data_IF_516895968385
#
_entry.id   IF_516895968385
#
_cell.length_a   1.000
_cell.length_b   1.000
_cell.length_c   1.000
_cell.angle_alpha   90.00
_cell.angle_beta   90.00
_cell.angle_gamma   90.00
#
_symmetry.space_group_name_H-M   'P 1'
#
loop_
_entity.id
_entity.type
_entity.pdbx_description
1 polymer ?
#
# COMPACT_ATOMS: atom_id res chain seq x y z
N UNK A 1 -9.83 -52.77 -22.06
CA UNK A 1 -8.24 -53.13 -21.77
C UNK A 1 -7.73 -52.16 -20.74
N UNK A 2 -7.31 -52.69 -19.84
CA UNK A 2 -6.48 -52.50 -18.40
C UNK A 2 -5.57 -51.41 -18.90
N UNK A 3 -5.37 -50.28 -17.73
CA UNK A 3 -4.18 -49.58 -17.09
C UNK A 3 -2.92 -49.82 -17.45
N UNK A 4 -2.51 -51.26 -17.68
CA UNK A 4 -1.34 -52.05 -17.80
C UNK A 4 -0.44 -51.67 -18.85
N UNK A 5 -0.97 -51.33 -20.17
CA UNK A 5 -0.23 -51.33 -21.50
C UNK A 5 0.61 -49.90 -21.92
N UNK A 6 1.51 -49.42 -20.75
CA UNK A 6 2.82 -48.17 -21.43
C UNK A 6 2.88 -48.56 -22.56
N UNK A 7 3.43 -48.10 -23.73
CA UNK A 7 4.67 -48.42 -24.80
C UNK A 7 5.66 -48.36 -24.14
N UNK A 8 6.78 -49.47 -24.89
CA UNK A 8 7.55 -49.79 -24.05
C UNK A 8 8.85 -48.59 -24.03
N UNK A 9 9.52 -47.90 -23.35
CA UNK A 9 11.01 -46.59 -23.81
C UNK A 9 11.89 -47.35 -24.57
N UNK A 10 12.18 -46.55 -25.92
CA UNK A 10 12.90 -46.88 -26.74
C UNK A 10 13.91 -47.54 -26.18
N UNK A 11 14.45 -48.68 -26.37
CA UNK A 11 15.96 -49.21 -26.24
C UNK A 11 17.06 -48.39 -27.05
N UNK A 12 17.37 -47.66 -26.28
CA UNK A 12 18.77 -47.17 -27.19
C UNK A 12 19.04 -46.49 -25.14
N UNK A 13 20.54 -46.91 -25.08
CA UNK A 13 21.65 -46.43 -24.35
C UNK A 13 21.52 -45.14 -24.56
N UNK A 14 21.44 -43.78 -23.58
CA UNK A 14 21.61 -42.87 -23.82
C UNK A 14 23.34 -42.93 -24.52
N UNK A 15 23.85 -41.95 -25.47
CA UNK A 15 24.98 -41.87 -26.30
C UNK A 15 25.89 -41.01 -25.07
N UNK A 16 27.21 -41.63 -24.37
CA UNK A 16 27.84 -40.93 -23.93
C UNK A 16 28.75 -39.65 -24.77
N UNK A 17 27.88 -38.89 -25.39
CA UNK A 17 28.03 -37.92 -26.51
C UNK A 17 26.91 -36.69 -26.21
N UNK A 18 26.41 -36.60 -25.34
CA UNK A 18 25.59 -35.27 -24.92
C UNK A 18 26.60 -34.19 -23.85
N UNK A 19 27.30 -33.42 -24.70
CA UNK A 19 27.96 -32.04 -24.20
C UNK A 19 27.01 -31.49 -23.44
N UNK A 20 27.12 -31.86 -21.89
CA UNK A 20 25.94 -30.91 -20.63
C UNK A 20 26.83 -29.59 -20.78
N UNK A 21 27.04 -29.14 -22.15
CA UNK A 21 27.29 -27.25 -22.21
C UNK A 21 25.88 -26.70 -22.75
N UNK A 22 25.93 -25.51 -22.21
CA UNK A 22 24.50 -24.87 -22.73
C UNK A 22 24.74 -24.59 -24.44
N UNK A 23 23.83 -24.60 -25.08
CA UNK A 23 24.33 -24.76 -26.57
C UNK A 23 24.43 -23.12 -26.78
N UNK A 24 25.22 -22.93 -28.02
CA UNK A 24 26.41 -21.55 -27.93
C UNK A 24 25.24 -20.72 -28.23
N UNK A 25 24.00 -20.83 -29.07
CA UNK A 25 23.02 -19.88 -29.36
C UNK A 25 22.52 -19.67 -27.75
N UNK A 26 21.95 -20.26 -26.75
CA UNK A 26 21.86 -20.13 -25.57
C UNK A 26 22.62 -19.35 -24.60
N UNK A 27 24.65 -19.41 -24.86
CA UNK A 27 24.80 -18.58 -24.14
C UNK A 27 25.14 -17.26 -24.81
N UNK A 28 24.93 -16.75 -26.13
CA UNK A 28 24.82 -15.68 -26.92
C UNK A 28 23.43 -15.03 -26.60
N UNK A 29 22.53 -15.55 -26.30
CA UNK A 29 21.29 -15.17 -25.61
C UNK A 29 21.34 -15.13 -24.34
N UNK A 30 22.00 -15.61 -23.09
CA UNK A 30 22.39 -15.01 -21.73
C UNK A 30 22.73 -14.41 -21.46
N UNK A 31 21.74 -13.01 -21.07
CA UNK A 31 22.31 -11.86 -20.62
C UNK A 31 22.50 -12.00 -18.74
N UNK A 32 23.34 -12.37 -18.49
CA UNK A 32 23.40 -12.20 -16.72
C UNK A 32 22.90 -10.93 -16.13
N UNK A 33 23.08 -9.47 -16.61
CA UNK A 33 22.48 -8.37 -16.20
C UNK A 33 21.48 -8.10 -16.65
N UNK A 34 20.58 -9.00 -16.98
CA UNK A 34 18.74 -8.91 -17.13
C UNK A 34 18.41 -9.45 -16.00
N UNK A 35 17.93 -8.54 -14.91
CA UNK A 35 17.13 -8.98 -13.98
C UNK A 35 15.80 -8.78 -13.99
N UNK A 36 14.70 -9.12 -13.62
CA UNK A 36 13.29 -8.72 -13.49
C UNK A 36 13.20 -7.78 -13.72
N UNK A 37 12.57 -6.23 -14.07
CA UNK A 37 12.21 -5.26 -14.05
C UNK A 37 11.21 -5.57 -12.51
N UNK A 38 11.80 -5.68 -11.82
CA UNK A 38 10.99 -4.92 -10.47
C UNK A 38 10.57 -3.61 -9.93
N UNK A 39 9.35 -3.15 -9.86
CA UNK A 39 9.04 -1.90 -9.62
C UNK A 39 9.65 -1.85 -8.42
N UNK A 40 10.64 -0.63 -8.52
CA UNK A 40 11.32 -0.19 -7.41
C UNK A 40 10.65 0.19 -5.60
N UNK A 41 10.40 -1.06 -5.19
CA UNK A 41 9.68 -1.17 -4.03
C UNK A 41 10.81 -2.03 -2.87
N UNK A 42 11.94 -0.93 -2.77
CA UNK A 42 12.52 -1.43 -1.68
C UNK A 42 11.89 -1.30 -0.10
N UNK A 43 11.69 -2.77 -0.34
CA UNK A 43 10.63 -2.65 0.70
C UNK A 43 10.73 -4.09 1.76
N UNK A 44 10.87 -3.26 3.26
CA UNK A 44 11.10 -4.88 4.15
C UNK A 44 9.58 -4.54 4.66
N UNK A 45 9.16 -5.68 4.68
CA UNK A 45 7.57 -6.13 5.80
C UNK A 45 8.07 -7.00 7.29
N UNK A 46 7.35 -6.37 8.10
CA UNK A 46 7.27 -6.96 9.53
C UNK A 46 5.41 -7.42 9.74
N UNK A 47 5.50 -8.34 9.21
CA UNK A 47 4.51 -9.08 9.38
C UNK A 47 3.88 -10.16 10.36
N UNK A 48 4.97 -10.05 11.30
CA UNK A 48 4.97 -11.65 12.39
C UNK A 48 5.43 -11.18 13.57
N UNK A 49 5.48 -11.46 14.58
CA UNK A 49 6.18 -11.26 16.17
C UNK A 49 7.56 -10.46 15.85
N UNK A 50 7.74 -10.13 16.82
CA UNK A 50 9.41 -9.40 16.65
C UNK A 50 10.11 -10.21 17.72
N UNK A 51 11.02 -10.52 17.45
CA UNK A 51 11.90 -11.71 17.82
C UNK A 51 11.87 -12.83 16.89
N UNK A 52 12.24 -14.22 17.89
CA UNK A 52 12.60 -15.21 17.25
C UNK A 52 12.01 -16.25 17.72
N UNK A 53 11.11 -17.26 17.33
CA UNK A 53 10.16 -18.37 17.91
C UNK A 53 11.16 -19.76 17.95
N UNK A 54 10.49 -20.47 18.87
CA UNK A 54 11.56 -21.53 18.86
C UNK A 54 12.21 -22.48 17.59
N UNK A 55 11.63 -22.51 16.24
CA UNK A 55 11.74 -22.85 15.40
C UNK A 55 12.40 -21.32 14.22
N UNK A 56 12.47 -20.59 14.64
CA UNK A 56 13.55 -19.22 14.06
C UNK A 56 12.43 -18.30 13.65
N UNK A 57 10.93 -18.39 13.27
CA UNK A 57 10.54 -17.43 12.84
C UNK A 57 9.95 -16.57 13.46
N UNK A 58 9.37 -15.66 12.62
CA UNK A 58 10.03 -13.98 13.47
C UNK A 58 10.35 -12.80 12.59
N UNK A 59 10.51 -11.89 13.17
CA UNK A 59 11.05 -10.62 12.79
C UNK A 59 12.10 -10.40 13.28
N UNK A 60 13.74 -10.17 13.14
CA UNK A 60 14.75 -10.12 13.75
C UNK A 60 15.43 -8.73 13.56
N UNK A 61 15.85 -8.35 14.40
CA UNK A 61 16.84 -7.35 13.86
C UNK A 61 18.21 -7.92 12.80
N UNK A 62 18.81 -8.91 12.77
CA UNK A 62 19.60 -9.86 12.18
C UNK A 62 18.89 -9.70 10.62
N UNK A 63 17.73 -10.14 10.68
CA UNK A 63 16.93 -10.09 9.63
C UNK A 63 16.90 -8.57 9.10
N UNK A 64 16.34 -7.83 9.72
CA UNK A 64 16.33 -6.24 8.98
C UNK A 64 17.48 -5.88 8.92
N UNK A 65 18.65 -5.55 9.88
CA UNK A 65 20.00 -5.60 8.92
C UNK A 65 20.75 -5.89 8.18
N UNK A 66 20.29 -7.38 7.91
CA UNK A 66 20.66 -8.00 6.69
C UNK A 66 19.81 -7.30 5.08
N UNK A 67 18.86 -7.03 5.40
CA UNK A 67 17.50 -6.37 4.21
C UNK A 67 18.22 -4.72 3.95
N UNK A 68 18.55 -3.95 4.86
CA UNK A 68 19.29 -2.69 5.05
C UNK A 68 20.36 -2.75 4.30
N UNK A 69 21.32 -3.71 4.64
CA UNK A 69 22.78 -4.22 3.66
C UNK A 69 22.60 -4.07 2.72
N UNK A 70 21.54 -5.37 1.40
CA UNK A 70 20.74 -5.42 0.63
C UNK A 70 20.24 -3.76 -0.02
N UNK A 71 20.17 -2.90 0.43
CA UNK A 71 19.16 -2.06 0.05
C UNK A 71 20.51 -0.96 0.01
N UNK A 72 21.66 -0.74 0.22
CA UNK A 72 23.38 0.10 0.06
C UNK A 72 22.62 1.31 0.09
N UNK A 73 22.08 2.11 1.05
CA UNK A 73 21.61 3.24 1.85
C UNK A 73 20.46 4.14 0.17
N UNK A 74 19.73 3.12 -0.47
CA UNK A 74 18.53 3.49 -1.42
C UNK A 74 17.06 3.58 -0.23
N UNK A 75 16.91 4.52 -0.68
CA UNK A 75 15.18 4.71 0.53
C UNK A 75 14.43 3.02 0.48
N UNK A 76 14.05 3.30 1.64
CA UNK A 76 12.88 2.32 1.90
C UNK A 76 12.15 2.24 2.92
N UNK A 77 10.63 1.48 1.88
CA UNK A 77 9.47 1.17 2.73
C UNK A 77 9.34 0.36 3.95
N UNK A 78 9.09 0.61 5.03
CA UNK A 78 8.72 -0.80 6.35
C UNK A 78 7.41 -0.82 6.16
N UNK A 79 7.01 -2.11 6.02
CA UNK A 79 5.40 -2.68 6.13
C UNK A 79 5.44 -2.82 7.02
N UNK A 80 3.90 -2.56 8.23
CA UNK A 80 4.05 -3.13 9.66
C UNK A 80 2.43 -3.65 9.68
N UNK A 81 2.30 -4.78 10.40
CA UNK A 81 1.49 -5.88 10.29
C UNK A 81 1.62 -6.26 11.67
N UNK A 82 1.84 -5.88 13.22
CA UNK A 82 2.76 -7.22 13.83
C UNK A 82 2.12 -6.65 15.53
N UNK A 83 1.95 -7.67 15.76
CA UNK A 83 1.63 -7.47 17.35
C UNK A 83 2.63 -6.66 18.51
N UNK A 84 3.77 -6.91 18.08
CA UNK A 84 5.14 -6.88 18.69
C UNK A 84 5.51 -7.71 19.43
N UNK A 85 6.53 -7.99 19.84
CA UNK A 85 7.32 -9.46 20.50
C UNK A 85 8.01 -8.42 21.99
N UNK A 86 9.64 -9.20 20.96
CA UNK A 86 10.36 -9.07 22.28
C UNK A 86 10.56 -7.78 22.13
N UNK A 87 11.05 -7.03 23.40
CA UNK A 87 11.46 -5.61 23.39
C UNK A 87 12.67 -4.86 22.76
N UNK A 88 14.18 -6.15 23.28
CA UNK A 88 15.35 -5.97 22.77
C UNK A 88 15.44 -5.59 21.27
N UNK A 89 14.95 -6.83 20.67
CA UNK A 89 14.81 -6.74 19.51
C UNK A 89 14.24 -5.55 18.54
N UNK A 90 13.05 -5.25 19.21
CA UNK A 90 12.35 -4.37 18.87
C UNK A 90 13.07 -2.97 18.84
N UNK A 91 13.78 -2.78 19.73
CA UNK A 91 14.90 -1.26 20.03
C UNK A 91 16.12 -1.34 19.00
N UNK A 92 16.45 -3.17 18.55
CA UNK A 92 17.54 -3.05 18.10
C UNK A 92 16.91 -2.89 16.40
N UNK A 93 16.10 -3.09 16.45
CA UNK A 93 15.13 -2.75 14.85
C UNK A 93 14.96 -1.03 14.41
N UNK A 94 14.44 -0.56 15.69
CA UNK A 94 14.43 0.54 15.63
C UNK A 94 15.45 1.44 15.17
N UNK A 95 16.47 1.11 16.57
CA UNK A 95 17.65 1.85 15.59
C UNK A 95 18.66 1.55 15.11
N UNK A 96 18.71 0.55 14.12
CA UNK A 96 19.13 0.03 12.96
C UNK A 96 18.04 0.85 11.92
N UNK A 97 16.96 1.25 11.88
CA UNK A 97 16.53 2.06 10.98
C UNK A 97 16.90 3.16 11.27
N UNK A 98 16.93 3.90 12.84
CA UNK A 98 17.38 5.62 12.49
C UNK A 98 18.88 5.51 12.47
N UNK A 99 19.81 4.63 12.11
CA UNK A 99 20.73 4.81 11.74
C UNK A 99 20.98 4.57 10.09
N UNK A 100 19.94 4.16 9.56
CA UNK A 100 20.35 3.58 8.23
C UNK A 100 20.32 4.96 7.70
N UNK A 101 20.85 5.56 6.10
CA UNK A 101 21.43 6.79 5.92
C UNK A 101 20.08 6.64 4.51
N UNK A 102 19.65 6.03 3.87
CA UNK A 102 18.37 6.04 3.06
C UNK A 102 17.46 6.60 3.83
N UNK A 103 16.36 7.27 3.45
CA UNK A 103 14.88 7.68 3.71
C UNK A 103 13.90 6.38 4.14
N UNK A 104 13.63 6.25 5.44
CA UNK A 104 12.67 5.11 6.23
C UNK A 104 11.57 5.81 5.73
N UNK A 105 10.86 5.52 5.31
CA UNK A 105 8.79 5.51 5.29
C UNK A 105 8.16 3.94 5.87
N UNK A 106 7.73 4.26 7.32
CA UNK A 106 7.02 3.36 7.77
C UNK A 106 5.82 3.82 7.46
N UNK A 107 4.96 2.24 7.19
CA UNK A 107 3.58 1.94 7.08
C UNK A 107 3.04 0.99 7.52
N UNK A 108 2.29 1.61 8.58
CA UNK A 108 1.58 0.99 9.73
C UNK A 108 0.24 0.24 8.51
N UNK A 109 -0.11 -0.66 8.10
CA UNK A 109 -0.96 -1.10 7.35
C UNK A 109 -2.23 -1.77 8.41
N UNK A 110 -1.94 -2.31 9.34
CA UNK A 110 -3.50 -2.70 9.92
C UNK A 110 -3.00 -2.79 11.76
N UNK A 111 -2.12 -3.07 12.66
CA UNK A 111 -1.58 -2.87 13.50
C UNK A 111 -0.11 -2.51 13.74
N UNK A 112 0.20 -1.87 14.71
CA UNK A 112 1.82 -1.80 15.20
C UNK A 112 1.76 -1.83 16.67
N UNK A 113 2.01 -2.99 17.23
CA UNK A 113 1.06 -2.71 18.93
C UNK A 113 2.29 -3.11 19.47
N UNK A 114 2.77 -2.81 20.74
CA UNK A 114 3.80 -3.33 21.81
C UNK A 114 5.29 -3.26 20.94
N UNK A 115 6.41 -3.50 20.81
CA UNK A 115 7.50 -3.77 20.22
C UNK A 115 7.53 -2.87 18.73
N UNK A 116 6.52 -3.71 18.32
CA UNK A 116 6.10 -2.63 16.49
C UNK A 116 6.06 -1.70 16.52
N UNK A 117 4.96 -1.16 17.53
CA UNK A 117 4.68 0.82 17.55
C UNK A 117 6.41 1.53 17.58
N UNK A 118 7.06 0.90 18.50
CA UNK A 118 8.27 1.31 18.65
C UNK A 118 9.04 1.50 17.52
N UNK A 119 9.26 0.15 16.58
CA UNK A 119 9.53 0.25 15.23
C UNK A 119 9.02 1.09 14.31
N UNK A 120 7.76 1.52 14.45
CA UNK A 120 6.80 2.49 13.77
C UNK A 120 7.07 3.81 13.88
N UNK A 121 7.95 4.26 15.21
CA UNK A 121 8.66 5.52 15.39
C UNK A 121 9.95 5.49 14.61
N UNK A 122 10.76 4.40 14.38
CA UNK A 122 11.98 5.01 13.27
C UNK A 122 11.70 5.70 12.39
N UNK A 123 11.16 5.75 11.41
CA UNK A 123 10.65 5.89 10.26
C UNK A 123 10.93 7.92 9.98
N UNK A 124 11.20 8.44 8.92
CA UNK A 124 11.20 9.32 8.48
C UNK A 124 10.08 10.37 8.50
N UNK A 125 9.40 9.44 7.65
CA UNK A 125 7.59 8.96 7.67
C UNK A 125 7.22 8.68 7.98
N UNK A 126 6.24 8.51 8.59
CA UNK A 126 5.32 7.16 8.97
C UNK A 126 3.81 7.80 8.86
N UNK A 127 3.42 6.69 7.55
CA UNK A 127 1.97 6.47 7.72
C UNK A 127 0.90 5.46 8.20
N UNK A 128 -0.25 5.99 7.97
CA UNK A 128 -1.19 4.84 8.75
C UNK A 128 -2.37 4.59 8.59
N UNK A 129 -2.83 3.73 7.73
CA UNK A 129 -4.11 3.62 7.20
C UNK A 129 -5.35 4.12 8.23
N UNK A 130 -6.47 4.01 7.60
CA UNK A 130 -7.38 4.65 8.67
C UNK A 130 -8.04 4.21 8.83
N UNK A 131 -8.09 2.65 8.85
CA UNK A 131 -8.69 2.07 9.93
C UNK A 131 -7.93 0.76 10.78
N UNK A 132 -6.17 1.23 10.52
CA UNK A 132 -5.18 1.07 11.37
C UNK A 132 -4.91 1.58 12.76
N UNK A 133 -4.05 0.84 13.57
CA UNK A 133 -4.01 1.21 14.98
C UNK A 133 -2.58 1.19 15.14
N UNK A 134 -1.94 2.11 16.12
CA UNK A 134 -1.00 1.86 16.79
C UNK A 134 -1.45 1.17 18.16
N UNK A 135 -0.68 0.52 19.24
CA UNK A 135 -1.21 0.04 20.13
C UNK A 135 -0.29 0.34 20.91
N UNK A 136 0.25 1.26 22.65
CA UNK A 136 0.99 1.76 23.42
C UNK A 136 1.17 0.96 24.42
N UNK A 137 1.70 0.02 25.44
CA UNK A 137 1.62 0.17 26.74
C UNK A 137 3.19 0.06 27.28
N UNK A 138 3.04 -0.42 28.30
CA UNK A 138 4.07 -0.57 29.35
C UNK A 138 4.57 -1.95 29.27
N UNK A 139 6.08 -2.19 29.13
CA UNK A 139 7.04 -3.04 29.11
C UNK A 139 6.33 -4.55 29.94
N UNK A 140 6.16 -5.44 29.39
CA UNK A 140 5.39 -6.71 30.25
C UNK A 140 6.27 -7.73 30.24
N UNK A 141 6.09 -8.71 31.32
CA UNK A 141 6.86 -10.02 31.69
C UNK A 141 6.10 -11.17 31.93
N UNK A 142 6.36 -12.19 32.02
CA UNK A 142 5.90 -13.34 32.39
C UNK A 142 7.24 -13.65 34.09
N UNK A 143 6.68 -13.45 35.04
CA UNK A 143 7.26 -13.39 36.19
C UNK A 143 6.59 -14.73 37.29
N UNK A 144 7.74 -15.00 38.12
CA UNK A 144 7.06 -15.88 39.15
C UNK A 144 8.23 -16.02 40.29
N UNK A 145 7.69 -16.08 41.35
CA UNK A 145 8.73 -15.79 42.67
C UNK A 145 8.01 -15.34 43.70
N UNK A 146 8.43 -15.28 44.89
CA UNK A 146 8.04 -14.29 46.44
C UNK A 146 7.87 -12.56 46.11
N UNK A 147 7.56 -12.20 47.36
CA UNK A 147 6.89 -10.77 46.99
C UNK A 147 8.27 -9.88 46.42
N UNK A 148 9.65 -10.23 47.07
CA UNK A 148 10.62 -9.42 47.04
C UNK A 148 10.84 -9.69 45.57
N UNK A 149 11.05 -10.58 45.26
CA UNK A 149 11.10 -11.04 43.74
C UNK A 149 10.04 -10.03 42.55
N UNK A 150 8.93 -10.29 42.83
CA UNK A 150 7.99 -9.55 42.29
C UNK A 150 8.28 -7.90 42.75
N UNK A 151 8.60 -7.73 43.78
CA UNK A 151 9.11 -5.95 43.89
C UNK A 151 9.75 -5.49 43.08
N UNK A 152 10.92 -6.36 42.92
CA UNK A 152 12.23 -6.34 42.42
C UNK A 152 11.95 -6.07 40.62
N UNK A 153 11.22 -7.24 40.20
CA UNK A 153 10.90 -7.39 38.58
C UNK A 153 10.02 -5.94 38.22
N UNK A 154 9.48 -5.04 39.24
CA UNK A 154 8.46 -4.36 38.77
C UNK A 154 9.30 -3.12 38.90
N UNK A 155 10.54 -2.71 39.81
CA UNK A 155 11.29 -2.10 39.83
C UNK A 155 12.35 -1.84 38.68
N UNK A 156 12.83 -3.14 38.06
CA UNK A 156 13.97 -3.17 36.96
C UNK A 156 12.79 -2.83 35.58
N UNK A 157 11.65 -2.86 35.71
CA UNK A 157 11.01 -2.18 34.88
C UNK A 157 10.60 -1.16 34.00
N UNK A 158 10.87 -0.61 35.06
CA UNK A 158 10.61 1.04 35.12
C UNK A 158 12.05 2.41 34.05
N UNK A 159 13.19 1.65 34.00
CA UNK A 159 13.73 1.99 32.93
C UNK A 159 13.18 1.58 31.39
N UNK A 160 12.72 0.54 31.22
CA UNK A 160 12.44 0.33 30.26
C UNK A 160 11.61 0.55 29.54
N UNK A 161 9.99 1.17 30.75
CA UNK A 161 8.89 1.81 30.06
C UNK A 161 9.52 3.65 29.85
N UNK A 162 10.39 4.17 30.81
CA UNK A 162 10.81 5.63 30.36
C UNK A 162 11.55 5.56 29.17
N UNK A 163 12.55 4.45 28.82
CA UNK A 163 12.88 4.40 27.21
C UNK A 163 12.01 4.05 26.07
N UNK A 164 10.92 3.28 26.61
CA UNK A 164 9.74 3.80 25.64
C UNK A 164 8.98 4.77 25.28
N UNK A 165 8.93 5.66 26.60
CA UNK A 165 8.39 6.62 26.83
C UNK A 165 8.71 8.07 25.97
N UNK A 166 10.12 7.77 26.43
CA UNK A 166 10.95 8.85 25.75
C UNK A 166 10.97 8.95 24.31
N UNK A 167 11.11 7.48 23.42
CA UNK A 167 11.06 7.74 22.09
C UNK A 167 9.37 7.82 21.59
N UNK A 168 8.47 7.66 22.09
CA UNK A 168 6.69 8.21 22.00
C UNK A 168 7.04 9.65 22.23
N UNK A 169 7.01 10.22 23.32
CA UNK A 169 7.06 11.70 23.47
C UNK A 169 7.87 12.36 22.40
N UNK A 170 9.36 11.91 21.92
CA UNK A 170 10.14 12.39 21.15
C UNK A 170 9.64 12.42 19.64
N UNK A 171 8.48 11.21 19.55
CA UNK A 171 8.03 11.70 17.56
C UNK A 171 7.06 12.54 17.57
N UNK A 172 6.20 12.10 19.37
CA UNK A 172 4.67 12.92 19.07
C UNK A 172 4.59 14.33 19.15
N UNK A 173 5.74 14.34 19.87
CA UNK A 173 5.58 16.23 20.88
C UNK A 173 4.93 15.72 22.29
N UNK A 174 4.25 15.10 22.32
CA UNK A 174 2.95 14.90 23.92
C UNK A 174 4.33 14.75 24.87
N UNK A 175 3.44 15.38 26.00
CA UNK A 175 4.50 15.34 27.66
C UNK A 175 4.63 13.78 27.91
N UNK A 176 6.10 13.31 28.09
CA UNK A 176 6.07 12.37 29.29
C UNK A 176 5.38 11.80 29.87
N UNK A 177 4.88 12.70 30.58
CA UNK A 177 3.94 12.24 31.47
C UNK A 177 2.66 12.00 31.09
N UNK A 178 1.96 12.93 29.88
CA UNK A 178 0.99 12.48 28.90
C UNK A 178 1.29 10.63 28.28
N UNK A 179 2.46 10.76 27.69
CA UNK A 179 2.47 8.96 26.72
C UNK A 179 3.03 8.32 28.01
N UNK A 180 3.24 8.69 29.05
CA UNK A 180 3.26 7.54 30.27
C UNK A 180 1.90 6.98 30.88
N UNK A 181 1.03 8.12 30.98
CA UNK A 181 -0.08 7.96 31.41
C UNK A 181 -1.30 7.04 30.19
N UNK A 182 -0.93 7.23 28.95
CA UNK A 182 -1.33 6.56 27.46
C UNK A 182 -0.78 4.96 27.38
N UNK A 183 0.34 4.90 28.09
CA UNK A 183 1.17 3.54 28.34
C UNK A 183 0.55 2.89 29.46
N UNK A 184 0.46 3.46 30.44
CA UNK A 184 -0.22 2.99 31.58
C UNK A 184 -1.82 2.41 31.65
N UNK A 185 -2.29 2.68 30.83
CA UNK A 185 -3.76 2.34 30.03
C UNK A 185 -3.52 1.52 28.92
N UNK A 186 -2.48 0.77 28.65
CA UNK A 186 -3.03 0.49 26.87
C UNK A 186 -3.59 0.87 25.77
N UNK A 187 -3.28 1.96 25.60
CA UNK A 187 -3.83 2.55 24.65
C UNK A 187 -3.93 2.33 23.22
N UNK A 188 -4.83 1.88 22.29
CA UNK A 188 -5.02 1.76 20.92
C UNK A 188 -5.37 3.46 20.57
N UNK A 189 -4.45 4.03 19.16
CA UNK A 189 -4.43 5.06 18.86
C UNK A 189 -5.06 4.53 17.63
N UNK A 190 -6.44 5.30 16.90
CA UNK A 190 -6.61 4.90 15.69
C UNK A 190 -5.87 5.75 14.57
N UNK A 191 -5.59 5.76 13.30
CA UNK A 191 -5.06 6.30 11.78
C UNK A 191 -4.95 7.65 12.08
N UNK A 192 -6.44 8.24 12.16
CA UNK A 192 -6.64 9.68 12.09
C UNK A 192 -6.61 10.19 13.79
N UNK A 193 -6.18 10.19 14.70
CA UNK A 193 -6.09 9.84 15.87
C UNK A 193 -4.37 10.17 16.15
N UNK A 194 -3.69 9.03 15.15
CA UNK A 194 -2.18 8.90 15.67
C UNK A 194 -1.66 9.99 14.26
N UNK A 195 -2.33 10.44 13.69
CA UNK A 195 -2.08 11.84 13.18
C UNK A 195 -1.89 13.31 13.76
N UNK A 196 -3.24 12.87 14.30
CA UNK A 196 -3.97 14.38 15.40
C UNK A 196 -2.56 14.38 16.37
N UNK A 197 -2.56 13.41 16.84
CA UNK A 197 -1.14 13.15 18.41
C UNK A 197 -0.33 13.42 17.85
N UNK A 198 0.46 13.01 16.50
CA UNK A 198 1.93 13.54 15.94
C UNK A 198 2.39 12.02 15.77
N UNK A 199 1.88 10.73 16.54
CA UNK A 199 2.69 9.54 15.93
C UNK A 199 2.52 9.01 14.47
N UNK A 200 1.94 9.98 13.72
CA UNK A 200 1.97 9.41 12.70
C UNK A 200 1.80 10.85 11.67
N UNK A 201 2.34 11.13 10.23
CA UNK A 201 2.38 12.06 9.62
C UNK A 201 0.82 12.57 9.02
N UNK A 202 0.94 11.62 7.88
CA UNK A 202 -0.60 11.28 7.22
C UNK A 202 -0.87 10.24 7.60
N UNK A 203 -2.13 10.19 6.53
CA UNK A 203 -2.93 8.45 6.60
C UNK A 203 -2.38 7.77 4.91
N UNK A 204 -2.14 6.82 4.27
CA UNK A 204 -1.64 6.19 3.80
C UNK A 204 -2.61 6.77 2.35
N UNK A 205 -2.10 6.66 1.57
CA UNK A 205 -2.58 7.91 0.14
C UNK A 205 -4.10 6.90 -0.28
N UNK A 206 -4.26 6.22 -0.20
CA UNK A 206 -5.62 5.40 -0.36
C UNK A 206 -6.90 5.76 0.47
N UNK A 207 -6.45 6.61 1.92
CA UNK A 207 -7.56 7.00 2.28
C UNK A 207 -7.36 8.29 2.59
N UNK A 208 -6.36 9.32 2.00
CA UNK A 208 -5.71 10.76 1.82
C UNK A 208 -7.51 11.09 1.26
N UNK A 209 -8.23 11.49 1.44
CA UNK A 209 -9.22 12.53 0.43
C UNK A 209 -8.65 13.83 0.17
N UNK A 210 -8.20 13.66 -1.58
CA UNK A 210 -7.33 14.64 -2.16
C UNK A 210 -9.13 15.14 -2.23
N UNK A 211 -8.94 16.37 -1.74
CA UNK A 211 -9.50 17.86 -2.55
C UNK A 211 -8.95 18.53 -3.35
N UNK A 212 -7.62 17.91 -4.18
CA UNK A 212 -6.94 19.02 -4.84
C UNK A 212 -7.00 18.23 -6.50
N UNK A 213 -8.09 17.23 -6.62
CA UNK A 213 -8.19 17.03 -8.16
C UNK A 213 -8.42 18.68 -8.73
N UNK A 214 -7.30 18.55 -9.47
CA UNK A 214 -7.54 20.14 -9.84
C UNK A 214 -7.32 19.69 -11.48
N UNK A 215 -7.55 18.35 -11.83
CA UNK A 215 -7.77 18.33 -13.42
C UNK A 215 -8.71 18.71 -13.65
N UNK A 216 -8.89 19.49 -15.55
CA UNK A 216 -10.13 19.77 -16.11
C UNK A 216 -11.34 19.27 -16.02
N UNK A 217 -11.31 17.88 -15.52
CA UNK A 217 -12.63 17.19 -15.15
C UNK A 217 -13.16 17.42 -13.59
N UNK A 218 -12.74 17.56 -12.85
CA UNK A 218 -12.91 17.71 -11.66
C UNK A 218 -12.91 19.42 -11.26
N UNK A 219 -12.45 20.39 -12.20
CA UNK A 219 -12.86 21.91 -12.13
C UNK A 219 -14.33 21.87 -12.61
N UNK A 220 -14.77 21.27 -14.07
CA UNK A 220 -16.03 21.05 -14.32
C UNK A 220 -16.91 20.77 -13.47
N UNK A 221 -16.59 19.61 -12.66
CA UNK A 221 -17.82 19.08 -11.44
C UNK A 221 -18.13 20.11 -10.18
N UNK A 222 -16.73 20.93 -10.06
CA UNK A 222 -17.08 21.49 -8.81
C UNK A 222 -17.64 23.08 -9.68
N UNK A 223 -17.64 23.04 -10.65
CA UNK A 223 -18.33 24.21 -11.55
C UNK A 223 -20.19 24.10 -11.86
N UNK A 224 -19.95 22.38 -12.06
CA UNK A 224 -21.56 22.27 -12.04
C UNK A 224 -22.10 22.14 -10.85
N UNK A 225 -21.81 21.53 -9.71
CA UNK A 225 -22.01 21.57 -8.70
C UNK A 225 -22.16 23.05 -7.73
N UNK A 226 -21.73 24.14 -8.01
CA UNK A 226 -21.75 25.33 -8.03
C UNK A 226 -23.08 26.00 -8.53
N UNK A 227 -23.37 26.06 -9.83
CA UNK A 227 -24.10 26.16 -10.87
C UNK A 227 -25.56 25.45 -10.58
N UNK A 228 -25.52 24.45 -9.77
CA UNK A 228 -26.47 23.63 -9.37
C UNK A 228 -27.24 24.16 -7.91
N UNK A 229 -26.14 24.81 -7.48
CA UNK A 229 -27.02 25.60 -6.26
C UNK A 229 -27.51 26.54 -6.36
N UNK A 230 -27.26 27.50 -7.58
CA UNK A 230 -28.14 28.71 -7.65
C UNK A 230 -29.47 28.40 -8.79
N UNK A 231 -29.84 27.07 -8.54
CA UNK A 231 -31.21 26.04 -8.85
C UNK A 231 -30.69 26.64 -10.77
N UNK A 232 -29.98 26.78 -11.54
CA UNK A 232 -29.81 27.08 -12.25
C UNK A 232 -30.04 25.30 -13.35
N UNK A 233 -31.01 25.41 -14.39
CA UNK A 233 -31.31 24.35 -14.87
C UNK A 233 -30.33 23.38 -15.71
N UNK A 234 -30.09 22.02 -15.61
CA UNK A 234 -28.98 21.22 -15.70
C UNK A 234 -28.92 21.47 -17.64
N UNK A 235 -29.84 22.09 -18.41
CA UNK A 235 -29.88 22.30 -19.61
C UNK A 235 -28.94 23.09 -20.05
N UNK A 236 -29.40 24.12 -19.43
CA UNK A 236 -28.08 25.22 -19.30
C UNK A 236 -26.59 25.09 -18.68
N UNK A 237 -26.86 24.79 -17.86
CA UNK A 237 -25.59 24.21 -17.02
C UNK A 237 -24.67 23.38 -17.74
N UNK A 238 -25.40 22.63 -18.37
CA UNK A 238 -24.58 21.70 -19.90
C UNK A 238 -24.04 22.30 -20.52
N UNK A 239 -24.90 23.31 -21.37
CA UNK A 239 -24.65 24.50 -22.29
C UNK A 239 -23.10 25.24 -22.05
N UNK A 240 -23.43 25.97 -21.16
CA UNK A 240 -22.00 26.66 -20.14
C UNK A 240 -20.94 26.06 -20.18
N UNK A 241 -20.84 24.63 -19.66
CA UNK A 241 -19.64 24.12 -19.60
C UNK A 241 -18.95 23.82 -20.79
N UNK A 242 -20.08 23.21 -21.82
CA UNK A 242 -19.48 22.96 -23.00
C UNK A 242 -18.95 24.32 -24.10
N UNK A 243 -19.45 24.95 -23.35
CA UNK A 243 -19.18 26.73 -24.28
C UNK A 243 -17.40 26.97 -23.15
N UNK A 244 -17.28 26.74 -22.16
CA UNK A 244 -16.00 26.59 -21.57
C UNK A 244 -15.02 26.04 -21.65
N UNK A 245 -15.28 24.87 -21.96
CA UNK A 245 -14.60 23.67 -21.81
C UNK A 245 -13.95 23.64 -23.99
N UNK A 246 -14.61 24.09 -24.74
CA UNK A 246 -13.55 24.50 -26.09
C UNK A 246 -13.55 23.39 -25.96
N UNK A 247 -14.39 22.74 -27.50
CA UNK A 247 -14.49 21.97 -27.82
C UNK A 247 -13.07 21.38 -29.16
N UNK A 248 -12.57 20.53 -28.78
CA UNK A 248 -11.86 19.54 -29.89
C UNK A 248 -12.69 19.63 -31.21
N UNK A 249 -12.49 19.50 -32.64
CA UNK A 249 -13.63 19.59 -33.65
C UNK A 249 -13.95 18.05 -33.41
N UNK A 250 -15.28 17.72 -33.68
CA UNK A 250 -15.73 16.84 -34.07
C UNK A 250 -15.18 16.17 -35.31
N UNK A 251 -14.96 14.69 -35.80
CA UNK A 251 -14.28 14.45 -36.91
C UNK A 251 -15.30 14.58 -38.45
N UNK A 252 -15.85 15.51 -38.53
CA UNK A 252 -16.36 16.06 -39.47
C UNK A 252 -16.63 17.15 -39.49
N UNK A 253 -16.08 18.04 -40.76
CA UNK A 253 -15.65 19.39 -41.26
C UNK A 253 -16.55 19.78 -42.40
N UNK A 254 -18.12 19.40 -42.20
CA UNK A 254 -19.14 20.17 -43.18
C UNK A 254 -21.02 19.26 -42.59
N UNK A 255 -21.85 20.49 -42.42
CA UNK A 255 -22.68 20.25 -41.94
C UNK A 255 -24.16 19.44 -43.00
N UNK A 256 -23.54 19.13 -44.79
CA UNK A 256 -24.43 18.99 -45.62
C UNK A 256 -23.93 17.72 -46.02
N UNK A 257 -23.84 16.87 -45.18
CA UNK A 257 -23.62 15.10 -45.49
C UNK A 257 -24.06 13.87 -44.98
N UNK A 258 -25.34 14.09 -43.71
CA UNK A 258 -26.05 13.06 -43.52
C UNK A 258 -27.15 13.00 -43.16
N UNK A 259 -28.72 12.53 -43.54
CA UNK A 259 -29.57 12.53 -43.41
C UNK A 259 -29.93 12.61 -41.88
N UNK A 260 -30.30 13.66 -40.78
CA UNK A 260 -30.93 13.47 -39.66
C UNK A 260 -32.55 13.58 -39.48
N UNK A 261 -32.97 12.35 -39.01
CA UNK A 261 -34.36 12.13 -38.95
C UNK A 261 -35.15 13.64 -38.81
N UNK A 262 -35.98 14.41 -40.24
CA UNK A 262 -36.62 15.12 -40.37
C UNK A 262 -38.05 15.32 -39.89
N UNK A 263 -38.47 15.86 -39.35
CA UNK A 263 -40.06 15.98 -38.38
C UNK A 263 -41.27 15.78 -39.51
N UNK A 264 -40.71 15.96 -41.11
CA UNK A 264 -41.65 16.10 -42.30
C UNK A 264 -41.58 14.48 -42.79
N UNK A 265 -41.83 13.91 -43.09
CA UNK A 265 -41.81 12.34 -43.50
C UNK A 265 -41.98 12.84 -45.40
N UNK A 266 -40.84 12.65 -46.10
CA UNK A 266 -40.75 12.86 -47.59
C UNK A 266 -42.16 11.70 -48.34
N UNK A 267 -42.72 11.96 -48.70
CA UNK A 267 -43.79 11.28 -49.54
C UNK A 267 -43.23 10.10 -50.39
N UNK A 268 -42.50 10.27 -50.95
CA UNK A 268 -41.65 9.62 -51.95
C UNK A 268 -40.74 8.27 -51.16
N UNK A 269 -40.61 8.66 -50.62
CA UNK A 269 -40.00 7.20 -49.36
C UNK A 269 -40.92 6.59 -49.28
N UNK A 270 -41.74 7.04 -48.24
CA UNK A 270 -43.13 6.56 -48.42
C UNK A 270 -43.59 5.45 -49.31
N UNK A 271 -43.75 6.17 -50.55
CA UNK A 271 -44.31 5.32 -51.86
C UNK A 271 -43.13 4.02 -52.03
N UNK A 272 -41.97 4.33 -51.84
CA UNK A 272 -40.54 3.38 -51.86
C UNK A 272 -40.86 1.96 -50.77
N UNK A 273 -40.94 2.65 -49.75
CA UNK A 273 -41.28 1.86 -48.93
C UNK A 273 -42.45 0.52 -48.82
N UNK A 274 -43.30 1.29 -49.15
CA UNK A 274 -44.91 0.63 -49.63
C UNK A 274 -44.43 -0.53 -50.88
N UNK A 275 -44.17 0.45 -51.50
CA UNK A 275 -44.01 -0.84 -53.10
C UNK A 275 -42.66 -2.00 -52.54
N UNK A 276 -41.77 -1.86 -51.42
CA UNK A 276 -40.95 -2.55 -51.03
C UNK A 276 -41.85 -3.49 -50.09
N UNK A 277 -42.70 -3.20 -49.61
CA UNK A 277 -43.21 -4.25 -48.39
C UNK A 277 -44.21 -4.72 -49.58
N UNK A 278 -44.91 -4.78 -50.54
CA UNK A 278 -46.07 -5.40 -51.54
C UNK A 278 -45.05 -6.10 -52.03
N UNK A 279 -43.57 -6.12 -52.60
CA UNK A 279 -42.92 -6.98 -52.63
C UNK A 279 -42.36 -8.29 -51.80
N UNK A 280 -42.77 -8.56 -50.77
CA UNK A 280 -42.79 -9.11 -49.27
C UNK A 280 -44.08 -10.03 -49.33
N UNK A 281 -44.77 -9.82 -50.32
CA UNK A 281 -46.34 -10.36 -50.08
C UNK A 281 -46.86 -11.05 -51.00
#
# INVERSE_FOLDING_TARGET
>A
MTIKSLPAAPEGRPFAREKRDLPSSAMERWNGSIKAAKPDDNSISIFDVIGADYWGEGVTASRIAGALRSLDGADVTVNINSPGGDMFEGLAIYNLLREYQGKVTVKVLGLAASAASVIAMAGDEVQIGRGAFLMIHNCWVYAMGNRHDLAQIAADMEPFDKAMGDIYSARSGLSLEDVSAMMDGETYIGGSDAVEKGFADRLLSADEIADDDDSPSAALRKLDALLAKTDTPRSERRKLLKALSGSKPGAAANPEGKPGATEEINPENLQSLENALAAFG
#
